data_IF_492064062041
#
_entry.id   IF_492064062041
#
_cell.length_a   1.000
_cell.length_b   1.000
_cell.length_c   1.000
_cell.angle_alpha   90.00
_cell.angle_beta   90.00
_cell.angle_gamma   90.00
#
_symmetry.space_group_name_H-M   'P 1'
#
loop_
_entity.id
_entity.type
_entity.pdbx_description
1 polymer ?
#
# COMPACT_ATOMS: atom_id res chain seq x y z
N UNK A 1 -19.28 -1.62 1.94
CA UNK A 1 -18.40 -1.06 0.78
C UNK A 1 -17.63 0.01 1.13
N UNK A 2 -16.22 0.28 1.29
CA UNK A 2 -15.36 0.84 1.14
C UNK A 2 -15.46 2.00 -0.02
N UNK A 3 -15.36 3.70 0.48
CA UNK A 3 -15.46 4.33 -1.07
C UNK A 3 -13.60 4.85 -0.81
N UNK A 4 -12.43 4.16 -1.81
CA UNK A 4 -11.54 4.48 -2.08
C UNK A 4 -10.89 5.87 -2.85
N UNK A 5 -10.67 6.72 -2.62
CA UNK A 5 -9.79 8.43 -3.28
C UNK A 5 -9.25 7.88 -3.86
N UNK A 6 -9.58 7.07 -4.89
CA UNK A 6 -8.30 7.52 -6.25
C UNK A 6 -8.07 8.76 -6.71
N UNK A 7 -6.30 9.38 -6.31
CA UNK A 7 -5.84 10.51 -7.10
C UNK A 7 -6.20 10.70 -8.13
N UNK A 8 -6.57 10.16 -9.06
CA UNK A 8 -6.81 10.40 -10.65
C UNK A 8 -8.18 10.01 -10.57
N UNK A 9 -8.53 9.16 -10.11
CA UNK A 9 -10.21 8.86 -10.70
C UNK A 9 -11.06 9.25 -9.86
N UNK A 10 -11.03 10.09 -8.63
CA UNK A 10 -11.47 10.47 -7.42
C UNK A 10 -12.48 9.29 -6.13
N UNK A 11 -13.08 8.98 -5.71
CA UNK A 11 -13.54 8.33 -4.86
C UNK A 11 -14.40 7.06 -5.64
N UNK A 12 -14.44 5.89 -5.58
CA UNK A 12 -14.73 4.71 -5.91
C UNK A 12 -14.62 3.75 -5.18
N UNK A 13 -15.63 2.65 -5.66
CA UNK A 13 -16.03 1.08 -4.65
C UNK A 13 -14.74 0.76 -4.53
N UNK A 14 -13.89 0.03 -3.19
CA UNK A 14 -13.54 -0.96 -3.04
C UNK A 14 -13.02 -2.02 -4.09
N UNK A 15 -14.52 -2.86 -4.91
CA UNK A 15 -14.17 -3.67 -5.90
C UNK A 15 -13.49 -3.04 -6.89
N UNK A 16 -13.50 -2.34 -7.33
CA UNK A 16 -12.42 -1.53 -8.49
C UNK A 16 -11.37 -1.17 -8.29
N UNK A 17 -10.75 -2.14 -7.29
CA UNK A 17 -9.03 -1.98 -6.80
C UNK A 17 -8.68 -3.17 -6.34
N UNK A 18 -7.33 -3.32 -6.64
CA UNK A 18 -7.09 -4.81 -6.41
C UNK A 18 -6.07 -4.37 -5.36
N UNK A 19 -5.74 -5.28 -3.99
CA UNK A 19 -4.55 -5.07 -2.61
C UNK A 19 -3.58 -4.91 -3.32
N UNK A 20 -2.49 -4.29 -2.51
CA UNK A 20 -0.95 -4.84 -3.05
C UNK A 20 -0.35 -5.16 -1.36
N UNK A 21 -0.54 -4.74 -0.50
CA UNK A 21 0.00 -4.89 0.59
C UNK A 21 0.39 -3.63 1.45
N UNK A 22 1.43 -3.75 2.38
CA UNK A 22 2.80 -3.04 2.73
C UNK A 22 2.77 -2.61 2.03
N UNK A 23 3.13 -0.60 2.01
CA UNK A 23 3.83 0.39 1.33
C UNK A 23 5.47 0.16 1.94
N UNK A 24 5.89 0.75 0.46
CA UNK A 24 7.29 1.37 1.29
C UNK A 24 8.54 -0.11 1.63
N UNK A 25 7.94 -0.96 0.43
CA UNK A 25 8.86 -1.89 0.64
C UNK A 25 9.43 -2.05 -0.65
N UNK A 26 10.64 -1.85 -1.17
CA UNK A 26 10.77 -1.37 -2.23
C UNK A 26 12.18 -2.95 -2.58
N UNK A 27 12.20 -3.09 -3.70
CA UNK A 27 12.99 -4.19 -4.60
C UNK A 27 14.29 -3.85 -3.62
N UNK A 28 15.49 -5.05 -3.34
CA UNK A 28 16.48 -4.79 -3.34
C UNK A 28 17.42 -4.08 -4.25
N UNK A 29 18.78 -3.49 -4.37
CA UNK A 29 19.08 -3.17 -5.15
C UNK A 29 20.03 -3.94 -5.73
N UNK A 30 20.52 -4.77 -5.08
CA UNK A 30 21.63 -5.69 -5.04
C UNK A 30 20.93 -7.17 -4.65
N UNK A 31 19.97 -7.84 -4.99
CA UNK A 31 19.44 -8.89 -4.73
C UNK A 31 20.28 -10.19 -4.14
N UNK A 32 21.55 -10.05 -5.13
CA UNK A 32 22.25 -11.14 -5.15
C UNK A 32 23.61 -10.94 -4.30
N UNK A 33 23.71 -9.93 -3.38
CA UNK A 33 24.14 -9.81 -2.51
C UNK A 33 23.78 -10.15 -0.81
N UNK A 34 22.45 -10.44 -1.14
CA UNK A 34 21.59 -10.30 0.37
C UNK A 34 21.83 -11.89 0.71
N UNK A 35 22.21 -12.21 1.95
CA UNK A 35 22.16 -13.55 2.76
C UNK A 35 20.66 -14.37 2.41
N UNK A 36 19.97 -15.38 2.33
CA UNK A 36 18.95 -16.27 2.05
C UNK A 36 18.21 -15.24 3.54
N UNK A 37 18.58 -15.16 4.42
CA UNK A 37 17.60 -14.71 5.55
C UNK A 37 16.85 -13.17 5.00
N UNK A 38 17.86 -12.36 4.48
CA UNK A 38 17.26 -11.18 4.01
C UNK A 38 16.77 -10.83 2.76
N UNK A 39 16.90 -12.09 1.99
CA UNK A 39 16.10 -12.39 0.87
C UNK A 39 15.14 -13.34 1.31
N UNK A 40 15.01 -13.72 2.34
CA UNK A 40 13.36 -14.22 2.99
C UNK A 40 12.38 -13.11 3.28
N UNK A 41 13.15 -12.23 4.05
CA UNK A 41 12.54 -11.04 4.80
C UNK A 41 11.96 -10.26 3.38
N UNK A 42 12.88 -9.98 2.68
CA UNK A 42 12.17 -9.27 1.38
C UNK A 42 10.94 -9.96 0.46
N UNK A 43 11.35 -11.79 0.50
CA UNK A 43 9.99 -12.14 -0.54
C UNK A 43 8.77 -12.48 -0.14
N UNK A 44 8.80 -12.94 1.71
CA UNK A 44 7.78 -13.60 2.56
C UNK A 44 7.72 -12.87 3.41
N UNK A 45 8.18 -11.69 4.24
CA UNK A 45 7.52 -10.47 5.35
C UNK A 45 7.14 -9.68 5.18
N UNK A 46 5.81 -8.76 5.75
CA UNK A 46 5.42 -8.10 5.45
C UNK A 46 5.01 -7.73 6.95
N UNK A 47 4.44 -6.09 7.06
CA UNK A 47 4.01 -5.85 8.06
C UNK A 47 2.20 -5.97 8.65
N UNK A 48 2.67 -6.68 9.32
CA UNK A 48 0.75 -6.67 9.64
C UNK A 48 0.38 -6.38 11.43
N UNK A 49 0.03 -4.81 11.61
CA UNK A 49 -0.07 -4.07 12.50
C UNK A 49 -1.93 -4.46 12.92
N UNK A 50 -2.44 -4.46 13.39
CA UNK A 50 -3.54 -4.34 14.07
C UNK A 50 -3.53 -2.50 14.65
N UNK A 51 -4.50 -1.83 13.52
CA UNK A 51 -3.98 -0.53 13.42
C UNK A 51 -3.72 0.34 12.27
N UNK A 52 -3.14 1.54 12.00
CA UNK A 52 -2.76 2.63 11.09
C UNK A 52 -1.81 1.33 10.47
N UNK A 53 -2.22 1.45 8.75
CA UNK A 53 -1.32 0.64 8.42
C UNK A 53 -0.65 1.27 7.09
N UNK A 54 0.03 1.95 6.55
CA UNK A 54 0.52 2.22 5.38
C UNK A 54 0.64 1.02 4.43
N UNK A 55 -0.25 1.23 3.56
CA UNK A 55 -0.59 -0.03 2.33
C UNK A 55 -0.88 0.75 0.57
N UNK A 56 -0.92 -0.23 -0.06
CA UNK A 56 -0.93 -0.23 -1.49
C UNK A 56 -2.19 -0.79 -2.21
N UNK A 57 -2.53 0.39 -3.26
CA UNK A 57 -3.73 -0.26 -3.72
C UNK A 57 -3.57 0.39 -5.70
N UNK A 58 -4.18 -0.62 -6.24
CA UNK A 58 -3.93 -0.37 -7.85
C UNK A 58 -5.37 -0.26 -8.46
N UNK A 59 -5.83 0.94 -9.09
CA UNK A 59 -7.29 1.14 -9.34
C UNK A 59 -7.56 0.17 -10.78
N UNK A 60 -7.12 -0.97 -10.74
CA UNK A 60 -7.82 -2.36 -11.49
C UNK A 60 -8.48 -2.08 -12.15
N UNK A 61 -9.82 -1.68 -12.14
CA UNK A 61 -11.09 -1.38 -13.10
C UNK A 61 -10.66 -0.17 -13.52
N UNK A 62 -9.90 0.77 -13.23
CA UNK A 62 -10.12 2.35 -13.47
C UNK A 62 -8.87 3.00 -14.37
N UNK A 63 -7.98 3.43 -13.66
CA UNK A 63 -6.60 4.04 -14.54
C UNK A 63 -5.65 2.93 -14.31
N UNK A 64 -5.73 2.30 -13.97
CA UNK A 64 -4.83 1.15 -13.39
C UNK A 64 -3.34 1.76 -12.84
N UNK A 65 -3.38 2.60 -11.89
CA UNK A 65 -2.52 3.10 -11.68
C UNK A 65 -2.16 2.39 -10.17
N UNK A 66 -1.14 2.12 -9.47
CA UNK A 66 -0.64 2.32 -8.41
C UNK A 66 -0.96 3.18 -7.29
N UNK A 67 -0.71 3.07 -6.29
CA UNK A 67 -0.92 4.61 -4.93
C UNK A 67 -1.05 3.44 -3.54
N UNK A 68 -0.73 4.72 -2.96
CA UNK A 68 -0.87 4.46 -1.61
C UNK A 68 -1.78 5.07 -0.75
N UNK A 69 -2.08 4.33 0.69
CA UNK A 69 -2.99 4.69 1.82
C UNK A 69 -2.55 4.54 3.16
N UNK A 70 -3.04 5.28 3.77
CA UNK A 70 -3.24 4.59 5.06
C UNK A 70 -4.19 4.73 5.71
N UNK A 71 -4.64 3.30 6.65
CA UNK A 71 -5.87 3.02 6.52
C UNK A 71 -5.81 2.06 8.42
N UNK A 72 -6.83 2.46 8.66
CA UNK A 72 -6.50 1.69 10.16
C UNK A 72 -7.24 0.14 9.76
N UNK A 73 -6.47 -0.88 10.10
CA UNK A 73 -6.81 -2.14 10.23
C UNK A 73 -7.78 -2.97 10.73
N UNK A 74 -8.38 -2.06 11.57
CA UNK A 74 -9.60 -2.27 12.27
C UNK A 74 -11.03 -2.03 12.15
N UNK A 75 -11.10 -0.72 11.66
CA UNK A 75 -11.94 -0.04 11.50
C UNK A 75 -12.35 0.55 10.18
N UNK A 76 -11.07 0.15 9.17
CA UNK A 76 -11.10 0.55 8.28
C UNK A 76 -11.82 1.97 7.47
N UNK A 77 -11.29 3.18 8.52
CA UNK A 77 -11.02 4.24 8.27
C UNK A 77 -9.94 4.63 7.50
N UNK A 78 -10.23 5.32 6.38
CA UNK A 78 -8.44 5.94 5.39
C UNK A 78 -8.28 7.28 5.95
N UNK A 79 -7.32 7.05 6.95
CA UNK A 79 -6.45 8.49 7.15
C UNK A 79 -5.99 9.46 6.13
N UNK A 80 -5.37 9.36 4.95
CA UNK A 80 -4.91 9.46 4.34
C UNK A 80 -4.66 8.40 2.83
N UNK A 81 -4.86 8.99 1.18
CA UNK A 81 -4.16 9.26 -0.16
C UNK A 81 -3.23 9.62 -0.28
N UNK A 82 -1.97 8.79 -0.66
CA UNK A 82 -1.03 9.73 -1.57
C UNK A 82 -0.13 8.91 -2.94
N UNK A 83 0.47 9.46 -3.79
CA UNK A 83 0.99 9.09 -4.94
C UNK A 83 2.19 7.95 -4.28
N UNK A 84 2.60 7.20 -5.06
CA UNK A 84 3.16 6.23 -5.32
C UNK A 84 4.79 6.44 -4.54
N UNK A 85 4.90 7.80 -5.39
CA UNK A 85 6.46 8.88 -5.27
C UNK A 85 6.64 9.78 -4.08
N UNK A 86 5.58 9.58 -3.36
CA UNK A 86 5.40 10.39 -1.93
C UNK A 86 5.43 9.69 -1.01
N UNK A 87 6.45 10.36 -0.10
CA UNK A 87 7.08 9.87 1.45
C UNK A 87 5.21 9.62 2.16
N UNK A 88 5.77 8.32 2.56
CA UNK A 88 4.57 7.90 3.78
C UNK A 88 4.15 9.46 4.67
N UNK A 89 2.64 9.96 4.79
CA UNK A 89 2.65 11.09 5.33
C UNK A 89 2.66 10.90 6.97
N UNK A 90 2.72 12.00 7.82
CA UNK A 90 3.02 11.55 9.34
C UNK A 90 1.45 12.07 9.54
N UNK A 91 0.53 11.12 9.96
CA UNK A 91 -0.69 11.15 10.69
C UNK A 91 -0.89 11.37 11.85
N UNK A 92 -1.88 12.46 12.28
CA UNK A 92 -2.06 12.63 13.89
C UNK A 92 -2.25 11.89 14.75
#
# INVERSE_FOLDING_TARGET
MQLIPCPWCGPREETEFHYGGQAHVAYPQDPAALSDEEWAKYVFFRANPSGPLAERWTHSAGCRRWFNAVRDTRTHELAAVYRLDEPRPVIP
#
